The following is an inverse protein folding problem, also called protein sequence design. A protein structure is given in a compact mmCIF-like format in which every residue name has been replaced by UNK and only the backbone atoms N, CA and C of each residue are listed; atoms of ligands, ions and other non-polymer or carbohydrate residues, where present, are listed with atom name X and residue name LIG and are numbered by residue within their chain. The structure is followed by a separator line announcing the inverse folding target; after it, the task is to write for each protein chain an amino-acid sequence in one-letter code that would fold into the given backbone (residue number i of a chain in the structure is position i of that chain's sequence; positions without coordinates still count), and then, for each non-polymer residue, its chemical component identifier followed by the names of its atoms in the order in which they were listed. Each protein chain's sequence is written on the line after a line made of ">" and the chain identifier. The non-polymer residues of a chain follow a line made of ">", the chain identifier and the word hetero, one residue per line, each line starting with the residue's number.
data_IF_613463546433
#
_entry.id   IF_613463546433
#
_cell.length_a   1.000
_cell.length_b   1.000
_cell.length_c   1.000
_cell.angle_alpha   90.00
_cell.angle_beta   90.00
_cell.angle_gamma   90.00
#
_symmetry.space_group_name_H-M   'P 1'
#
loop_
_entity.id
_entity.type
_entity.pdbx_description
1 polymer ?
#
# COMPACT_ATOMS: atom_id res chain seq x y z
N UNK A 1 -12.59 14.41 9.32
CA UNK A 1 -13.26 13.03 8.50
C UNK A 1 -13.56 12.06 8.97
N UNK A 2 -13.77 12.18 9.90
CA UNK A 2 -14.05 10.52 10.77
C UNK A 2 -15.02 9.57 10.50
N UNK A 3 -16.50 10.60 10.61
CA UNK A 3 -17.42 9.84 10.18
C UNK A 3 -18.02 9.97 9.12
N UNK A 4 -17.05 9.95 7.74
CA UNK A 4 -17.24 10.24 6.30
C UNK A 4 -16.13 9.37 5.90
N UNK A 5 -16.06 8.12 6.58
CA UNK A 5 -15.28 6.79 6.43
C UNK A 5 -15.91 6.06 6.00
N UNK A 6 -16.01 6.12 4.50
CA UNK A 6 -16.56 4.59 4.39
C UNK A 6 -16.18 3.09 4.05
N UNK A 7 -14.64 3.44 4.50
CA UNK A 7 -13.89 2.31 4.60
C UNK A 7 -12.64 2.38 5.46
N UNK A 8 -12.35 1.51 5.68
CA UNK A 8 -11.15 1.75 6.99
C UNK A 8 -9.74 2.14 6.20
N UNK A 9 -9.07 2.89 6.43
CA UNK A 9 -7.68 3.87 6.13
C UNK A 9 -6.94 2.35 6.24
N UNK A 10 -6.30 2.46 4.93
CA UNK A 10 -5.29 1.22 4.77
C UNK A 10 -3.81 2.07 4.32
N UNK A 11 -2.73 1.14 4.28
CA UNK A 11 -1.31 2.40 4.20
C UNK A 11 -0.68 0.89 3.21
N UNK A 12 -0.08 1.81 2.20
CA UNK A 12 1.21 0.92 1.43
C UNK A 12 2.50 1.52 1.37
N UNK A 13 3.51 1.33 1.69
CA UNK A 13 4.96 1.76 2.43
C UNK A 13 5.69 0.45 1.95
N UNK A 14 6.89 1.20 1.53
CA UNK A 14 8.51 -0.01 2.00
C UNK A 14 8.11 -0.94 3.26
N UNK A 15 8.80 -1.88 3.01
CA UNK A 15 9.00 -3.42 3.73
C UNK A 15 9.77 -2.75 5.49
N UNK A 16 9.74 -3.26 6.31
CA UNK A 16 10.43 -2.55 7.68
C UNK A 16 11.90 -3.64 7.45
N UNK A 17 12.63 -2.80 6.49
CA UNK A 17 13.54 -3.89 6.09
C UNK A 17 14.43 -2.69 5.51
N UNK A 18 15.78 -2.63 5.85
CA UNK A 18 16.83 -1.91 5.19
C UNK A 18 16.44 -1.78 3.63
N UNK A 19 17.14 -0.64 3.14
CA UNK A 19 16.61 -0.02 1.73
C UNK A 19 17.48 -1.63 0.53
N UNK A 20 17.34 -2.29 -0.10
CA UNK A 20 17.79 -2.97 -0.74
C UNK A 20 18.10 -2.54 -2.15
N UNK A 21 19.73 -2.62 -2.26
CA UNK A 21 19.85 -2.45 -3.68
C UNK A 21 19.20 -3.49 -4.66
N UNK A 22 19.58 -4.56 -4.34
CA UNK A 22 18.84 -6.05 -6.40
C UNK A 22 17.90 -5.93 -5.92
N UNK A 23 16.99 -5.95 -4.69
CA UNK A 23 15.50 -5.97 -4.48
C UNK A 23 14.94 -4.11 -4.31
N UNK A 24 15.11 -3.52 -4.97
CA UNK A 24 14.71 -2.36 -5.30
C UNK A 24 13.11 -2.13 -5.37
N UNK A 25 12.70 -2.88 -6.44
CA UNK A 25 11.81 -3.31 -7.31
C UNK A 25 10.49 -3.69 -6.36
N UNK A 26 11.20 -4.53 -5.54
CA UNK A 26 10.03 -5.44 -4.85
C UNK A 26 10.07 -4.59 -3.48
N UNK A 27 11.13 -3.94 -3.02
CA UNK A 27 10.52 -2.86 -1.72
C UNK A 27 10.16 -1.88 -2.33
N UNK A 28 10.26 -0.98 -3.15
CA UNK A 28 9.16 -0.01 -3.98
C UNK A 28 7.90 -0.33 -3.88
N UNK A 29 7.01 0.59 -3.37
CA UNK A 29 5.16 0.47 -3.49
C UNK A 29 4.92 1.03 -4.55
N UNK A 30 5.39 0.11 -5.44
CA UNK A 30 4.89 0.51 -7.33
C UNK A 30 3.28 0.45 -7.58
N UNK A 31 2.82 1.10 -8.90
CA UNK A 31 1.52 1.03 -9.21
C UNK A 31 1.07 -0.29 -8.81
N UNK A 32 1.33 -1.56 -8.75
CA UNK A 32 0.87 -2.62 -8.54
C UNK A 32 0.81 -2.88 -7.12
N UNK A 33 1.29 -2.41 -6.27
CA UNK A 33 1.45 -2.86 -4.92
C UNK A 33 0.48 -1.86 -4.59
N UNK A 34 0.10 -0.96 -4.75
CA UNK A 34 -0.90 0.66 -4.71
C UNK A 34 -2.36 0.10 -5.35
N UNK A 35 -1.82 -0.22 -6.31
CA UNK A 35 -3.76 -1.17 -6.85
C UNK A 35 -4.29 -1.93 -6.47
N UNK A 36 -3.35 -2.83 -6.03
CA UNK A 36 -4.36 -4.03 -5.14
C UNK A 36 -4.72 -3.15 -3.60
N UNK A 37 -4.22 -2.31 -3.06
CA UNK A 37 -4.64 -2.05 -2.35
C UNK A 37 -6.05 -1.18 -2.19
N UNK A 38 -5.47 0.01 -3.77
CA UNK A 38 -7.43 0.80 -4.04
C UNK A 38 -8.57 -0.18 -4.10
N UNK A 39 -7.96 -1.15 -4.57
CA UNK A 39 -9.50 -2.33 -4.83
C UNK A 39 -9.50 -2.98 -3.51
N UNK A 40 -8.77 -3.27 -2.43
CA UNK A 40 -9.09 -4.05 -1.16
C UNK A 40 -10.20 -3.03 -0.97
N UNK A 41 -9.22 -1.97 -0.67
CA UNK A 41 -10.22 -0.45 0.26
C UNK A 41 -11.45 -0.60 -0.44
N UNK A 42 -12.11 -0.81 -1.92
CA UNK A 42 -13.49 -0.74 -2.39
C UNK A 42 -14.27 -2.07 -2.13
N UNK A 43 -13.73 -3.07 -2.34
CA UNK A 43 -14.25 -4.86 -2.46
C UNK A 43 -15.02 -4.85 -0.80
N UNK A 44 -15.16 -4.03 0.14
CA UNK A 44 -15.47 -4.36 1.44
C UNK A 44 -16.52 -5.25 1.58
#
# INVERSE_FOLDING_TARGET
>A
CFYHLEAPVIRVTGWDTPYPHAQEWDYFPGPARVGRALRAALEG
#
